data_IF_092479375823
#
_entry.id   IF_092479375823
#
_cell.length_a   1.000
_cell.length_b   1.000
_cell.length_c   1.000
_cell.angle_alpha   90.00
_cell.angle_beta   90.00
_cell.angle_gamma   90.00
#
_symmetry.space_group_name_H-M   'P 1'
#
loop_
_entity.id
_entity.type
_entity.pdbx_description
1 polymer ?
#
# COMPACT_ATOMS: atom_id res chain seq x y z
N UNK A 1 -25.65 12.00 9.14
CA UNK A 1 -25.79 11.97 10.58
C UNK A 1 -24.26 11.75 10.94
N UNK A 2 -23.70 12.71 11.93
CA UNK A 2 -22.34 12.37 12.20
C UNK A 2 -21.96 13.83 14.00
N UNK A 3 -23.21 14.16 14.66
CA UNK A 3 -22.73 14.53 15.97
C UNK A 3 -22.63 13.53 17.31
N UNK A 4 -21.64 12.94 17.01
CA UNK A 4 -21.19 13.14 18.65
C UNK A 4 -19.52 12.95 18.72
N UNK A 5 -18.87 13.67 18.96
CA UNK A 5 -17.14 14.06 19.09
C UNK A 5 -16.83 14.93 20.10
N UNK A 6 -16.26 14.83 20.92
CA UNK A 6 -15.51 16.09 21.97
C UNK A 6 -14.72 17.02 21.12
N UNK A 7 -14.22 16.79 20.00
CA UNK A 7 -13.30 18.04 19.25
C UNK A 7 -13.53 17.74 17.50
N UNK A 8 -13.64 18.72 17.32
CA UNK A 8 -13.68 19.66 15.56
C UNK A 8 -12.66 18.76 14.70
N UNK A 9 -11.55 18.55 15.14
CA UNK A 9 -10.41 18.10 14.52
C UNK A 9 -10.29 16.53 14.82
N UNK A 10 -11.57 15.77 15.69
CA UNK A 10 -11.29 14.20 15.45
C UNK A 10 -11.63 13.43 13.98
N UNK A 11 -11.18 12.14 13.65
CA UNK A 11 -11.03 11.82 12.26
C UNK A 11 -12.44 12.33 11.87
N UNK A 12 -13.48 11.74 12.56
CA UNK A 12 -14.90 11.51 12.40
C UNK A 12 -15.93 12.65 12.13
N UNK A 13 -15.38 13.50 12.40
CA UNK A 13 -16.02 14.97 12.22
C UNK A 13 -15.32 15.38 11.26
N UNK A 14 -14.35 15.37 11.04
CA UNK A 14 -13.36 15.91 9.28
C UNK A 14 -13.80 15.16 8.94
N UNK A 15 -14.29 13.56 8.72
CA UNK A 15 -15.30 13.41 7.59
C UNK A 15 -16.33 13.55 7.52
N UNK A 16 -17.48 13.76 8.52
CA UNK A 16 -18.82 14.82 8.20
C UNK A 16 -18.61 16.30 7.49
N UNK A 17 -17.33 16.76 7.96
CA UNK A 17 -17.21 18.03 6.87
C UNK A 17 -16.80 17.95 5.43
N UNK A 18 -15.76 16.84 5.45
CA UNK A 18 -15.95 16.23 3.46
C UNK A 18 -16.95 16.10 3.23
N UNK A 19 -18.30 15.52 3.97
CA UNK A 19 -19.25 15.46 3.10
C UNK A 19 -20.14 16.74 3.24
N UNK A 20 -19.85 17.99 3.84
CA UNK A 20 -20.57 19.10 4.00
C UNK A 20 -19.84 20.00 2.70
N UNK A 21 -18.49 19.95 2.73
CA UNK A 21 -17.86 20.42 1.58
C UNK A 21 -18.22 20.00 0.39
N UNK A 22 -18.28 18.78 0.11
CA UNK A 22 -18.85 18.42 -1.06
C UNK A 22 -20.65 18.80 -1.20
N UNK A 23 -21.14 19.09 -0.32
CA UNK A 23 -22.46 19.46 -0.76
C UNK A 23 -22.23 21.26 -0.89
N UNK A 24 -21.54 21.94 -0.56
CA UNK A 24 -21.25 23.10 -0.89
C UNK A 24 -20.88 23.11 -2.13
N UNK A 25 -20.10 22.13 -2.76
CA UNK A 25 -19.37 22.32 -4.15
C UNK A 25 -20.33 21.93 -5.08
N UNK A 26 -21.52 21.30 -4.59
CA UNK A 26 -22.86 20.96 -5.72
C UNK A 26 -23.56 22.17 -5.55
N UNK A 27 -24.10 22.33 -4.19
CA UNK A 27 -24.38 24.11 -4.42
C UNK A 27 -24.08 24.91 -5.24
N UNK A 28 -22.63 25.02 -5.50
CA UNK A 28 -22.20 26.21 -6.30
C UNK A 28 -21.92 25.84 -7.63
N UNK A 29 -21.93 24.47 -8.19
CA UNK A 29 -22.70 24.45 -8.95
C UNK A 29 -23.75 24.16 -9.78
N UNK A 30 -24.27 24.72 -8.48
CA UNK A 30 -26.36 24.86 -9.20
C UNK A 30 -26.20 26.61 -8.79
N UNK A 31 -25.20 27.00 -8.53
CA UNK A 31 -24.80 28.59 -8.65
C UNK A 31 -25.25 29.48 -7.25
N UNK A 32 -25.09 28.60 -6.22
CA UNK A 32 -25.36 29.23 -4.75
C UNK A 32 -23.99 29.53 -4.38
N UNK A 33 -23.60 30.45 -3.73
CA UNK A 33 -22.50 30.60 -3.02
C UNK A 33 -22.56 30.57 -1.37
N UNK A 34 -22.29 29.22 -0.94
CA UNK A 34 -23.10 28.78 0.60
C UNK A 34 -21.44 28.90 1.28
N UNK A 35 -20.25 28.92 0.64
CA UNK A 35 -18.98 28.40 1.46
C UNK A 35 -18.19 29.25 2.29
N UNK A 36 -19.00 30.68 1.92
CA UNK A 36 -18.36 32.15 2.85
C UNK A 36 -19.09 31.41 4.52
N UNK A 37 -20.36 32.04 4.27
CA UNK A 37 -21.10 31.72 5.79
C UNK A 37 -20.84 30.35 6.19
N UNK A 38 -20.69 29.18 5.78
CA UNK A 38 -20.44 27.78 6.25
C UNK A 38 -19.24 27.84 7.05
N UNK A 39 -17.99 28.53 6.71
CA UNK A 39 -16.78 29.09 7.24
C UNK A 39 -17.16 29.73 8.34
N UNK A 40 -17.97 30.70 8.63
CA UNK A 40 -18.33 31.44 9.18
C UNK A 40 -19.19 31.20 10.44
N UNK A 41 -19.78 29.93 10.21
CA UNK A 41 -20.45 29.19 10.76
C UNK A 41 -19.42 28.13 11.77
N UNK A 42 -18.28 27.57 11.02
CA UNK A 42 -17.63 26.88 11.66
C UNK A 42 -16.26 27.34 12.30
N UNK A 43 -16.40 28.75 12.03
CA UNK A 43 -15.06 29.63 13.09
C UNK A 43 -15.59 29.74 14.40
N UNK A 44 -16.78 29.32 14.78
CA UNK A 44 -17.12 29.40 16.18
C UNK A 44 -16.99 28.02 17.04
N UNK A 45 -16.46 26.77 16.22
CA UNK A 45 -16.52 25.70 17.00
C UNK A 45 -14.85 26.27 17.38
N UNK A 46 -14.65 25.77 18.18
CA UNK A 46 -12.87 26.03 19.16
C UNK A 46 -12.48 24.24 18.74
N UNK A 47 -11.30 24.47 18.21
CA UNK A 47 -10.56 23.32 18.63
C UNK A 47 -9.48 22.82 20.29
N UNK A 48 -9.45 22.00 20.41
CA UNK A 48 -8.25 21.56 21.77
C UNK A 48 -6.89 21.26 21.28
N UNK A 49 -6.78 21.08 20.33
CA UNK A 49 -5.31 21.01 19.33
C UNK A 49 -4.45 22.43 18.58
N UNK A 50 -3.41 22.19 19.38
CA UNK A 50 -2.17 22.96 19.42
C UNK A 50 -2.06 23.57 18.12
N UNK A 51 -2.43 22.46 17.02
CA UNK A 51 -2.00 22.95 15.22
C UNK A 51 -3.17 23.37 14.37
N UNK A 52 -4.67 23.39 15.19
CA UNK A 52 -5.13 24.13 14.41
C UNK A 52 -6.21 25.34 15.47
N UNK A 53 -6.61 26.30 15.18
CA UNK A 53 -7.49 27.06 15.79
C UNK A 53 -8.86 27.08 16.16
N UNK A 54 -9.49 26.62 15.19
CA UNK A 54 -11.10 26.60 14.94
C UNK A 54 -11.51 25.42 13.86
N UNK A 55 -12.90 25.49 13.52
CA UNK A 55 -13.23 24.71 12.46
C UNK A 55 -12.97 25.31 11.28
N UNK A 56 -12.77 26.31 10.87
CA UNK A 56 -12.75 27.09 9.82
C UNK A 56 -11.06 26.65 9.31
N UNK A 57 -9.83 26.44 10.23
CA UNK A 57 -9.00 26.32 10.24
C UNK A 57 -8.74 24.73 9.59
N UNK A 58 -9.38 24.47 10.36
CA UNK A 58 -9.41 22.65 9.62
C UNK A 58 -10.21 21.80 8.51
N UNK A 59 -11.56 23.22 8.35
CA UNK A 59 -11.81 22.97 7.17
C UNK A 59 -10.82 23.26 5.97
N UNK A 60 -10.19 24.29 5.97
CA UNK A 60 -8.90 24.61 4.76
C UNK A 60 -8.13 23.71 5.02
N UNK A 61 -7.31 23.39 6.30
CA UNK A 61 -6.57 22.31 6.11
C UNK A 61 -6.84 20.83 5.54
N UNK A 62 -7.79 20.56 6.14
CA UNK A 62 -8.11 19.29 6.33
C UNK A 62 -8.90 18.75 5.09
N UNK A 63 -10.40 19.51 5.22
CA UNK A 63 -11.14 19.04 4.46
C UNK A 63 -11.00 19.74 2.70
N UNK A 64 -10.85 20.84 3.01
CA UNK A 64 -10.69 21.74 1.31
C UNK A 64 -9.38 21.17 0.72
N UNK A 65 -8.38 20.83 1.22
CA UNK A 65 -7.47 19.77 0.26
C UNK A 65 -7.85 18.67 -0.05
N UNK A 66 -8.61 17.60 0.80
CA UNK A 66 -9.34 16.80 0.47
C UNK A 66 -10.36 16.55 -0.99
N UNK A 67 -10.85 17.89 -1.13
CA UNK A 67 -11.55 17.88 -3.36
C UNK A 67 -10.86 17.32 -3.38
N UNK A 68 -12.14 15.87 -4.43
CA UNK A 68 -11.27 15.90 -5.56
C UNK A 68 -12.45 16.22 -6.62
N UNK A 69 -11.73 16.89 -7.91
CA UNK A 69 -12.29 17.27 -8.66
C UNK A 69 -12.07 16.42 -10.05
N UNK A 70 -12.42 17.09 -11.22
CA UNK A 70 -11.89 16.42 -12.13
C UNK A 70 -10.70 15.87 -12.82
N UNK A 71 -9.83 17.56 -12.89
CA UNK A 71 -8.60 17.67 -12.71
C UNK A 71 -7.76 16.82 -12.22
N UNK A 72 -7.97 16.62 -10.80
CA UNK A 72 -7.48 16.11 -9.43
C UNK A 72 -7.30 14.17 -10.24
N UNK A 73 -8.50 13.74 -10.63
CA UNK A 73 -8.77 12.54 -11.18
C UNK A 73 -7.56 12.30 -12.26
N UNK A 74 -7.80 13.42 -13.57
CA UNK A 74 -6.87 13.37 -14.37
C UNK A 74 -5.46 13.26 -14.34
N UNK A 75 -4.89 14.26 -13.43
CA UNK A 75 -3.56 14.24 -12.68
C UNK A 75 -3.12 12.79 -12.14
N UNK A 76 -3.94 12.25 -11.78
CA UNK A 76 -3.60 11.09 -10.75
C UNK A 76 -3.32 9.60 -11.97
N UNK A 77 -4.46 9.50 -12.75
CA UNK A 77 -4.90 8.99 -13.48
C UNK A 77 -3.31 8.77 -14.97
N UNK A 78 -2.53 10.36 -15.51
CA UNK A 78 -2.22 10.45 -15.60
C UNK A 78 -0.49 9.85 -15.71
N UNK A 79 -0.29 10.62 -14.11
CA UNK A 79 1.04 10.00 -13.40
C UNK A 79 0.80 8.19 -12.97
N UNK A 80 -0.18 8.00 -12.65
CA UNK A 80 -0.02 6.11 -12.74
C UNK A 80 0.27 5.92 -13.93
N UNK A 81 0.02 6.33 -14.87
CA UNK A 81 -0.44 5.42 -16.17
C UNK A 81 1.29 5.68 -16.83
N UNK A 82 2.46 6.30 -15.88
CA UNK A 82 3.70 6.26 -16.54
C UNK A 82 4.67 5.21 -15.87
N UNK A 83 3.91 4.42 -14.68
CA UNK A 83 4.52 3.27 -14.20
C UNK A 83 4.85 2.15 -14.90
N UNK A 84 5.83 1.35 -14.65
CA UNK A 84 6.26 -0.06 -15.93
C UNK A 84 5.39 -0.99 -15.72
N UNK A 85 4.54 -1.00 -14.23
CA UNK A 85 3.80 -1.87 -13.79
C UNK A 85 2.41 -1.93 -14.43
N UNK A 86 1.85 -0.76 -14.52
CA UNK A 86 0.39 0.04 -15.05
C UNK A 86 0.26 -0.23 -16.18
N UNK A 87 1.29 -0.41 -17.07
CA UNK A 87 1.07 -0.97 -18.90
C UNK A 87 0.18 -1.90 -19.05
N UNK A 88 -0.94 -2.17 -18.81
CA UNK A 88 -2.18 -3.26 -19.33
C UNK A 88 -1.49 -2.88 -20.83
N UNK A 89 -1.21 -3.76 -21.71
CA UNK A 89 -1.01 -4.19 -23.01
C UNK A 89 -2.24 -4.91 -23.28
N UNK A 90 -3.49 -4.06 -23.72
CA UNK A 90 -4.29 -4.85 -24.50
C UNK A 90 -5.46 -4.36 -23.42
N UNK A 91 -6.65 -3.76 -24.38
CA UNK A 91 -7.74 -3.52 -23.27
C UNK A 91 -8.03 -3.51 -22.06
N UNK A 92 -8.92 -2.51 -21.51
CA UNK A 92 -9.65 -1.80 -21.69
C UNK A 92 -9.57 -0.05 -21.97
N UNK A 93 -9.82 0.56 -23.14
CA UNK A 93 -9.50 1.77 -23.31
C UNK A 93 -10.26 2.63 -21.73
N UNK A 94 -11.09 1.74 -21.42
CA UNK A 94 -11.92 2.78 -20.26
C UNK A 94 -11.35 2.47 -18.98
N UNK A 95 -11.04 2.62 -18.13
CA UNK A 95 -9.78 2.45 -16.48
C UNK A 95 -10.83 3.19 -15.30
N UNK A 96 -11.12 2.87 -13.94
CA UNK A 96 -11.78 2.85 -12.90
C UNK A 96 -10.71 4.08 -12.40
N UNK A 97 -10.87 5.08 -11.93
CA UNK A 97 -10.36 5.46 -10.61
C UNK A 97 -11.40 5.92 -9.75
N UNK A 98 -11.58 5.23 -9.03
CA UNK A 98 -12.27 5.53 -7.74
C UNK A 98 -13.80 5.71 -7.99
N UNK A 99 -14.09 7.08 -8.16
CA UNK A 99 -15.40 7.37 -8.31
C UNK A 99 -15.86 7.87 -9.92
N UNK A 100 -14.54 7.90 -10.43
CA UNK A 100 -14.62 7.94 -11.63
C UNK A 100 -14.19 6.95 -12.82
N UNK A 101 -15.01 7.45 -14.11
CA UNK A 101 -14.31 6.56 -15.37
C UNK A 101 -13.46 7.36 -16.33
N UNK A 102 -11.94 7.00 -16.36
CA UNK A 102 -11.50 7.32 -17.73
C UNK A 102 -11.23 7.02 -18.90
N UNK A 103 -11.51 7.35 -19.93
CA UNK A 103 -11.46 6.99 -20.99
C UNK A 103 -10.12 7.73 -21.58
N UNK A 104 -9.41 6.86 -22.87
CA UNK A 104 -8.50 7.05 -23.45
C UNK A 104 -9.47 7.08 -24.79
N UNK A 105 -8.86 8.41 -25.06
CA UNK A 105 -9.48 9.34 -26.96
C UNK A 105 -8.13 8.83 -27.45
N UNK A 106 -6.95 9.23 -27.06
CA UNK A 106 -5.43 8.81 -27.50
C UNK A 106 -4.48 9.21 -26.72
N UNK A 107 -3.55 8.26 -26.77
CA UNK A 107 -2.71 8.20 -25.31
C UNK A 107 -1.61 7.47 -26.19
N UNK A 108 -0.10 8.11 -25.71
CA UNK A 108 0.81 7.69 -26.56
C UNK A 108 2.24 7.87 -25.18
N UNK A 109 3.04 6.85 -25.12
CA UNK A 109 3.62 6.30 -24.18
C UNK A 109 5.36 6.02 -24.67
N UNK A 110 6.26 6.79 -23.58
CA UNK A 110 7.23 6.88 -24.24
C UNK A 110 7.97 6.65 -23.11
N UNK A 111 9.48 5.63 -23.29
CA UNK A 111 10.37 4.86 -21.21
C UNK A 111 11.53 5.12 -22.16
N UNK A 112 12.45 5.71 -21.61
CA UNK A 112 13.85 5.97 -21.65
C UNK A 112 14.93 5.68 -20.35
N UNK A 113 14.90 4.77 -20.14
CA UNK A 113 15.63 4.14 -19.01
C UNK A 113 14.92 4.51 -17.84
N UNK A 114 15.80 5.93 -17.26
CA UNK A 114 14.60 6.32 -15.77
C UNK A 114 13.84 7.43 -15.98
N UNK A 115 13.51 7.93 -16.99
CA UNK A 115 12.71 8.86 -17.53
C UNK A 115 11.26 8.00 -18.30
N UNK A 116 10.19 8.58 -18.39
CA UNK A 116 8.96 8.30 -19.07
C UNK A 116 7.90 10.14 -19.19
N UNK A 117 7.44 9.81 -20.59
CA UNK A 117 6.64 10.48 -21.03
C UNK A 117 5.30 10.23 -21.90
N UNK A 118 3.93 10.67 -21.42
CA UNK A 118 2.65 9.56 -21.97
C UNK A 118 2.15 11.65 -22.29
N UNK A 119 1.46 11.38 -23.60
CA UNK A 119 0.90 12.40 -24.09
C UNK A 119 -0.36 12.02 -24.31
N UNK A 120 -1.56 12.38 -24.14
CA UNK A 120 -2.48 11.78 -24.60
C UNK A 120 -3.85 12.99 -24.09
N UNK A 121 -5.05 12.38 -25.08
CA UNK A 121 -6.46 13.09 -24.88
C UNK A 121 -7.01 12.09 -23.90
N UNK A 122 -8.09 12.61 -22.68
CA UNK A 122 -8.97 11.85 -22.07
C UNK A 122 -9.99 11.95 -22.21
N UNK A 123 -11.05 11.64 -21.31
CA UNK A 123 -12.40 11.82 -21.14
C UNK A 123 -12.37 11.35 -19.85
N UNK A 124 -12.65 12.51 -18.70
CA UNK A 124 -13.23 12.17 -17.40
C UNK A 124 -14.35 11.76 -17.06
N UNK A 125 -15.32 10.91 -16.65
CA UNK A 125 -16.21 11.05 -15.94
C UNK A 125 -17.02 10.90 -14.65
N UNK A 126 -17.43 11.48 -14.01
CA UNK A 126 -17.77 11.21 -12.63
C UNK A 126 -19.32 10.55 -12.58
N UNK A 127 -18.59 9.05 -11.66
CA UNK A 127 -19.68 8.02 -11.83
C UNK A 127 -21.10 8.74 -10.84
N UNK A 128 -20.47 9.93 -9.84
CA UNK A 128 -21.60 10.07 -9.35
C UNK A 128 -22.62 11.11 -9.58
N UNK A 129 -21.82 11.70 -10.43
CA UNK A 129 -22.29 13.17 -11.35
C UNK A 129 -22.95 12.94 -12.63
N UNK A 130 -22.68 12.34 -12.94
CA UNK A 130 -22.50 11.86 -14.72
C UNK A 130 -21.82 13.60 -15.15
N UNK A 131 -20.94 14.17 -14.51
CA UNK A 131 -20.40 15.33 -14.90
C UNK A 131 -19.26 14.96 -15.87
N UNK A 132 -18.93 15.19 -16.99
CA UNK A 132 -17.42 14.93 -18.09
C UNK A 132 -17.10 16.03 -18.30
N UNK A 133 -15.63 16.04 -18.53
CA UNK A 133 -14.92 16.90 -18.94
C UNK A 133 -13.59 15.77 -19.84
N UNK A 134 -13.52 16.31 -21.17
CA UNK A 134 -12.69 15.97 -22.21
C UNK A 134 -11.24 16.62 -22.19
N UNK A 135 -9.87 16.56 -21.88
CA UNK A 135 -8.69 17.41 -21.69
C UNK A 135 -7.79 16.62 -22.07
N UNK A 136 -6.54 17.67 -22.39
CA UNK A 136 -5.09 16.98 -23.23
C UNK A 136 -4.04 17.02 -21.87
N UNK A 137 -3.89 16.02 -22.10
CA UNK A 137 -2.64 15.69 -20.95
C UNK A 137 -0.87 15.71 -21.47
N UNK A 138 -0.43 16.08 -20.86
CA UNK A 138 1.20 15.31 -20.68
C UNK A 138 1.87 15.23 -19.25
N UNK A 139 2.05 13.78 -19.10
CA UNK A 139 3.07 13.70 -18.00
C UNK A 139 3.92 13.15 -18.18
N UNK A 140 5.45 13.92 -17.41
CA UNK A 140 7.01 13.34 -17.57
C UNK A 140 7.20 12.91 -16.01
N UNK A 141 7.72 12.05 -15.92
CA UNK A 141 8.57 11.23 -15.08
C UNK A 141 10.20 11.51 -15.65
N UNK A 142 10.83 12.74 -14.76
CA UNK A 142 12.45 12.69 -14.87
C UNK A 142 13.47 11.99 -14.07
N UNK A 143 12.36 10.80 -13.56
CA UNK A 143 13.57 10.15 -12.44
C UNK A 143 13.38 9.92 -11.01
N UNK A 144 13.69 8.89 -10.43
CA UNK A 144 13.32 8.69 -9.10
C UNK A 144 11.83 9.73 -8.40
N UNK A 145 11.90 10.69 -7.69
CA UNK A 145 10.98 11.35 -7.19
C UNK A 145 10.08 12.26 -7.79
N UNK A 146 11.01 13.11 -9.34
CA UNK A 146 10.04 13.95 -10.00
C UNK A 146 9.20 13.91 -11.06
N UNK A 147 7.61 13.86 -10.51
CA UNK A 147 6.75 13.55 -11.67
C UNK A 147 5.44 15.01 -11.86
N UNK A 148 5.89 15.18 -12.98
CA UNK A 148 4.69 16.69 -13.44
C UNK A 148 3.61 15.89 -14.34
N UNK A 149 2.80 16.37 -14.14
CA UNK A 149 1.58 16.52 -14.85
C UNK A 149 1.33 17.39 -15.74
N UNK A 150 0.95 18.20 -16.40
CA UNK A 150 0.29 19.18 -17.02
C UNK A 150 -0.79 18.71 -17.91
N UNK A 151 -2.12 19.42 -17.28
CA UNK A 151 -3.71 19.44 -17.59
C UNK A 151 -4.07 20.78 -18.52
N UNK A 152 -4.52 20.49 -20.39
CA UNK A 152 -4.53 21.52 -21.23
C UNK A 152 -5.99 21.31 -21.51
N UNK A 153 -6.95 21.99 -21.53
CA UNK A 153 -7.82 22.17 -22.81
C UNK A 153 -7.56 21.43 -24.15
N UNK A 154 -9.17 21.06 -24.47
CA UNK A 154 -8.90 20.17 -25.82
C UNK A 154 -8.15 21.38 -26.62
N UNK A 155 -7.14 20.47 -27.85
CA UNK A 155 -6.99 21.59 -28.92
C UNK A 155 -7.69 20.78 -30.42
N UNK A 156 -7.30 21.61 -31.52
CA UNK A 156 -7.88 21.26 -32.55
C UNK A 156 -6.85 19.78 -33.14
N UNK A 157 -7.26 19.08 -33.54
CA UNK A 157 -6.43 17.96 -34.50
C UNK A 157 -5.31 18.03 -34.82
N UNK A 158 -5.17 19.31 -35.52
CA UNK A 158 -3.58 19.46 -36.28
C UNK A 158 -2.58 20.16 -34.85
N UNK A 159 -3.52 20.65 -33.79
CA UNK A 159 -2.45 21.11 -32.77
C UNK A 159 -1.87 20.46 -31.80
N UNK A 160 -2.67 19.86 -31.67
CA UNK A 160 -2.59 18.54 -30.54
C UNK A 160 -1.58 17.41 -31.08
N UNK A 161 -1.82 17.03 -32.35
CA UNK A 161 -0.85 16.02 -33.43
C UNK A 161 0.87 16.92 -33.32
N UNK A 162 0.71 18.18 -33.79
CA UNK A 162 1.87 18.90 -33.98
C UNK A 162 2.70 19.15 -32.55
N UNK A 163 1.96 19.10 -31.35
CA UNK A 163 2.18 19.17 -29.94
C UNK A 163 2.85 17.56 -29.37
N UNK A 164 2.19 16.39 -29.86
CA UNK A 164 2.53 15.44 -29.78
C UNK A 164 3.59 15.16 -30.02
N UNK A 165 3.93 15.26 -31.31
CA UNK A 165 5.16 14.97 -32.51
C UNK A 165 5.61 16.28 -31.66
N UNK A 166 6.23 16.87 -31.81
CA UNK A 166 7.25 17.49 -31.22
C UNK A 166 7.48 17.31 -29.54
N UNK A 167 7.23 16.96 -28.72
CA UNK A 167 7.12 16.53 -27.74
C UNK A 167 8.41 15.03 -27.60
N UNK A 168 7.52 14.07 -28.21
CA UNK A 168 7.95 13.24 -28.48
C UNK A 168 9.30 13.04 -28.95
N UNK A 169 9.42 13.92 -30.27
CA UNK A 169 10.73 13.84 -30.88
C UNK A 169 11.71 14.74 -30.39
N UNK A 170 12.14 15.64 -29.31
CA UNK A 170 12.40 16.34 -28.37
C UNK A 170 12.76 15.23 -27.21
N UNK A 171 11.95 14.41 -26.91
CA UNK A 171 12.27 13.44 -25.61
C UNK A 171 12.91 12.42 -26.31
N UNK A 172 12.77 12.02 -27.28
CA UNK A 172 13.74 11.00 -28.18
C UNK A 172 15.56 11.05 -28.02
N UNK A 173 15.61 13.12 -28.02
CA UNK A 173 16.31 13.39 -28.61
C UNK A 173 17.75 12.65 -26.34
N UNK A 174 16.56 12.88 -25.99
CA UNK A 174 17.27 12.46 -24.02
C UNK A 174 16.82 13.94 -23.37
N UNK A 175 16.93 15.30 -24.12
CA UNK A 175 16.87 16.61 -23.75
C UNK A 175 15.69 16.72 -22.65
N UNK A 176 16.14 16.18 -21.67
CA UNK A 176 14.75 16.62 -20.36
C UNK A 176 14.15 17.95 -20.35
N UNK A 177 15.61 18.72 -19.87
CA UNK A 177 15.44 19.87 -19.66
C UNK A 177 14.41 21.08 -20.84
N UNK A 178 14.78 20.58 -22.17
CA UNK A 178 14.40 20.97 -23.36
C UNK A 178 12.19 20.65 -23.51
N UNK A 179 12.10 19.69 -23.37
CA UNK A 179 10.99 18.90 -23.04
C UNK A 179 10.88 19.72 -21.62
N UNK A 180 10.91 19.71 -20.45
CA UNK A 180 9.96 20.90 -19.17
C UNK A 180 9.64 21.90 -20.24
N UNK A 181 10.81 22.84 -21.04
CA UNK A 181 10.47 23.96 -21.36
C UNK A 181 9.17 24.04 -23.12
N UNK A 182 9.27 23.07 -23.45
CA UNK A 182 7.92 22.79 -24.37
C UNK A 182 6.74 22.48 -23.54
N UNK A 183 7.13 22.00 -22.61
CA UNK A 183 5.80 21.35 -21.45
C UNK A 183 5.17 22.54 -21.44
N UNK A 184 5.69 23.50 -20.51
CA UNK A 184 5.31 24.97 -19.86
C UNK A 184 5.16 25.50 -20.99
N UNK A 185 5.36 25.67 -22.35
CA UNK A 185 4.97 26.59 -23.65
C UNK A 185 3.36 25.87 -24.34
N UNK A 186 2.99 24.68 -23.95
CA UNK A 186 2.09 24.03 -24.70
C UNK A 186 1.07 24.38 -23.60
N UNK A 187 1.24 24.03 -21.97
CA UNK A 187 1.03 23.54 -20.84
C UNK A 187 0.91 25.03 -19.94
N UNK A 188 0.73 26.08 -20.13
CA UNK A 188 1.00 27.68 -19.21
C UNK A 188 -0.43 27.31 -18.12
N UNK A 189 0.87 27.24 -16.99
CA UNK A 189 -0.10 27.35 -15.70
C UNK A 189 0.70 25.92 -15.05
N UNK A 190 -0.05 25.95 -13.97
CA UNK A 190 0.39 25.19 -12.60
C UNK A 190 0.56 23.57 -13.26
N UNK A 191 1.73 23.08 -12.48
CA UNK A 191 1.76 21.14 -12.70
C UNK A 191 0.99 20.27 -11.24
N UNK A 192 0.40 19.48 -11.85
CA UNK A 192 0.65 18.15 -10.59
C UNK A 192 1.59 17.45 -10.65
N UNK A 193 1.77 17.32 -9.22
CA UNK A 193 3.02 16.28 -8.92
C UNK A 193 2.12 15.00 -7.78
N UNK A 194 3.48 14.35 -7.00
CA UNK A 194 2.75 13.21 -6.44
C UNK A 194 2.09 13.95 -4.97
N UNK A 195 2.14 14.91 -5.06
CA UNK A 195 1.64 15.63 -3.55
C UNK A 195 -0.20 15.86 -4.07
N UNK A 196 0.01 16.01 -5.54
CA UNK A 196 -1.94 16.13 -5.60
C UNK A 196 -2.51 14.72 -5.96
N UNK A 197 -1.97 13.55 -5.62
CA UNK A 197 -2.66 12.10 -6.06
C UNK A 197 -2.96 11.63 -4.49
N UNK A 198 -3.78 10.66 -4.95
CA UNK A 198 -4.43 10.34 -3.57
C UNK A 198 -3.36 9.51 -3.24
N UNK A 199 -3.75 9.56 -1.26
CA UNK A 199 -2.90 9.40 -0.19
C UNK A 199 -2.47 7.91 -0.66
N UNK A 200 -3.36 6.55 -0.96
CA UNK A 200 -2.92 5.58 -0.98
C UNK A 200 -2.45 5.11 -2.28
N UNK A 201 -2.61 5.70 -3.38
CA UNK A 201 -1.84 5.84 -4.69
C UNK A 201 -0.51 6.62 -4.56
N UNK A 202 -0.21 7.62 -4.06
CA UNK A 202 0.73 8.07 -3.67
C UNK A 202 1.65 6.94 -2.64
N UNK A 203 1.48 6.46 -1.44
CA UNK A 203 2.10 5.47 -1.08
C UNK A 203 2.65 4.60 -1.70
N UNK A 204 1.87 3.63 -2.69
CA UNK A 204 2.24 3.00 -4.15
C UNK A 204 3.40 3.29 -4.41
N UNK A 205 3.23 4.34 -4.97
CA UNK A 205 4.19 5.22 -6.43
C UNK A 205 5.42 5.26 -5.34
N UNK A 206 5.66 5.85 -3.88
CA UNK A 206 6.92 5.99 -3.36
C UNK A 206 7.27 4.82 -2.77
N UNK A 207 6.20 3.98 -2.80
CA UNK A 207 7.10 2.27 -2.42
C UNK A 207 7.60 1.62 -3.34
N UNK A 208 7.46 2.05 -4.68
CA UNK A 208 7.55 1.63 -5.99
C UNK A 208 8.65 2.30 -6.60
N UNK A 209 8.98 3.23 -6.25
CA UNK A 209 10.00 4.28 -6.49
C UNK A 209 11.11 4.17 -5.62
N UNK A 210 10.69 3.48 -4.17
CA UNK A 210 11.96 3.92 -3.21
C UNK A 210 12.71 2.35 -3.06
N UNK A 211 11.70 1.38 -4.31
CA UNK A 211 12.11 -0.63 -3.83
C UNK A 211 13.76 -0.29 -4.49
N UNK A 212 13.84 0.55 -5.32
CA UNK A 212 15.61 0.05 -5.67
C UNK A 212 16.50 0.63 -4.77
N UNK A 213 16.37 1.61 -4.19
CA UNK A 213 17.11 2.49 -2.70
C UNK A 213 16.82 1.63 -1.79
N UNK A 214 15.89 0.97 -1.44
CA UNK A 214 15.40 -0.13 -0.36
C UNK A 214 16.09 -1.31 -0.19
N UNK A 215 16.55 -1.84 -2.07
CA UNK A 215 16.76 -3.19 -2.31
C UNK A 215 18.71 -2.90 -1.99
N UNK A 216 19.30 -2.14 -2.74
CA UNK A 216 20.56 -1.22 -2.14
C UNK A 216 20.91 -1.60 -0.92
N UNK A 217 20.06 -0.60 0.17
CA UNK A 217 20.14 -1.09 1.29
C UNK A 217 20.13 -2.40 1.85
N UNK A 218 18.95 -2.89 1.64
CA UNK A 218 19.18 -4.84 2.11
C UNK A 218 20.91 -5.09 1.66
N UNK A 219 20.80 -5.38 0.35
CA UNK A 219 22.25 -5.87 -0.56
C UNK A 219 23.55 -5.26 0.72
N UNK A 220 23.50 -4.15 0.88
CA UNK A 220 24.18 -3.74 1.70
C UNK A 220 24.69 -4.15 3.31
N UNK A 221 23.13 -4.22 3.44
CA UNK A 221 22.93 -5.20 4.98
C UNK A 221 23.29 -6.59 5.40
N UNK A 222 22.99 -7.38 3.57
CA UNK A 222 23.57 -8.58 3.65
C UNK A 222 24.94 -8.81 3.63
N UNK A 223 25.87 -7.73 2.74
CA UNK A 223 27.29 -8.08 2.38
C UNK A 223 27.94 -7.99 4.33
N UNK A 224 27.33 -6.43 4.65
CA UNK A 224 27.73 -6.31 6.52
C UNK A 224 28.04 -7.50 7.55
N UNK A 225 26.94 -7.74 6.99
CA UNK A 225 26.62 -9.27 7.91
C UNK A 225 27.69 -10.60 7.37
N UNK A 226 27.50 -11.10 6.27
CA UNK A 226 28.20 -12.16 5.84
C UNK A 226 29.72 -12.20 5.92
N UNK A 227 29.91 -10.91 5.61
CA UNK A 227 31.79 -10.41 5.24
C UNK A 227 32.03 -10.53 6.65
N UNK A 228 31.21 -10.33 7.82
CA UNK A 228 31.90 -9.76 8.79
C UNK A 228 31.47 -10.77 10.19
N UNK A 229 31.00 -11.87 9.87
CA UNK A 229 29.96 -13.18 10.22
C UNK A 229 31.29 -13.89 11.44
N UNK A 230 32.49 -13.99 10.90
CA UNK A 230 33.27 -14.65 11.78
C UNK A 230 34.28 -13.59 12.25
N UNK A 231 34.03 -12.63 12.12
CA UNK A 231 34.51 -11.33 13.11
C UNK A 231 33.67 -11.83 14.66
N UNK A 232 32.28 -11.87 14.08
CA UNK A 232 31.65 -11.71 15.10
C UNK A 232 31.50 -13.11 16.02
N UNK A 233 31.90 -14.35 15.18
CA UNK A 233 31.92 -15.59 15.75
C UNK A 233 33.20 -15.26 16.93
N UNK A 234 33.99 -15.18 16.17
CA UNK A 234 35.74 -14.39 17.16
C UNK A 234 35.21 -13.34 18.37
N UNK A 235 34.52 -12.88 18.17
CA UNK A 235 33.71 -11.91 19.22
C UNK A 235 33.32 -12.78 20.29
N UNK A 236 32.21 -13.48 20.20
CA UNK A 236 31.51 -14.17 21.19
C UNK A 236 32.24 -15.20 21.92
N UNK A 237 33.16 -15.90 21.02
CA UNK A 237 34.45 -16.61 21.13
C UNK A 237 35.38 -16.42 22.67
N UNK A 238 35.59 -15.08 22.47
CA UNK A 238 36.57 -14.69 23.83
C UNK A 238 35.62 -13.64 24.50
N UNK A 239 34.46 -14.14 25.01
CA UNK A 239 33.48 -13.28 25.87
C UNK A 239 33.49 -11.51 25.59
N UNK A 240 33.86 -11.36 24.35
CA UNK A 240 33.69 -10.03 23.72
C UNK A 240 32.74 -9.48 23.07
N UNK A 241 31.61 -8.09 23.56
CA UNK A 241 30.57 -8.18 22.89
C UNK A 241 30.68 -7.20 21.94
N UNK A 242 29.43 -7.64 20.75
CA UNK A 242 29.73 -7.45 19.27
C UNK A 242 29.45 -5.80 19.35
N UNK A 243 29.85 -5.48 18.52
CA UNK A 243 29.29 -3.79 18.55
C UNK A 243 28.04 -3.68 17.56
N UNK A 244 27.21 -2.67 17.88
CA UNK A 244 26.13 -2.42 18.03
C UNK A 244 25.87 -2.46 16.58
N UNK A 245 26.57 -1.61 15.84
CA UNK A 245 26.57 -1.64 14.32
C UNK A 245 26.73 -3.31 13.52
N UNK A 246 27.04 -3.74 13.77
CA UNK A 246 27.17 -5.42 13.43
C UNK A 246 25.54 -5.84 13.73
N UNK A 247 25.28 -5.75 14.79
CA UNK A 247 24.11 -6.14 15.39
C UNK A 247 22.56 -5.83 14.93
N UNK A 248 22.70 -4.76 14.40
CA UNK A 248 21.95 -4.05 13.23
C UNK A 248 21.92 -4.75 12.27
N UNK A 249 22.80 -5.01 10.98
CA UNK A 249 23.01 -5.60 10.54
C UNK A 249 22.74 -7.38 10.73
N UNK A 250 22.83 -8.14 11.67
CA UNK A 250 22.43 -9.21 11.88
C UNK A 250 21.01 -9.31 12.33
N UNK A 251 20.43 -8.15 12.71
CA UNK A 251 18.48 -7.74 13.13
C UNK A 251 17.96 -8.42 11.58
N UNK A 252 18.72 -7.26 11.15
CA UNK A 252 17.99 -6.82 9.44
C UNK A 252 18.09 -8.43 8.81
N UNK A 253 19.09 -9.03 8.77
CA UNK A 253 19.18 -10.36 7.50
C UNK A 253 18.62 -11.14 8.68
N UNK A 254 18.70 -11.64 9.27
CA UNK A 254 17.94 -12.42 10.40
C UNK A 254 16.66 -12.69 10.57
N UNK A 255 15.67 -11.30 10.27
CA UNK A 255 14.82 -11.24 10.32
C UNK A 255 13.62 -11.11 8.87
N UNK A 256 14.73 -10.80 7.84
CA UNK A 256 14.49 -10.82 6.35
C UNK A 256 14.24 -12.63 6.51
N UNK A 257 15.25 -13.16 6.69
CA UNK A 257 15.81 -14.74 6.44
C UNK A 257 14.40 -15.60 7.25
N UNK A 258 13.84 -15.10 8.10
CA UNK A 258 13.00 -15.63 9.14
C UNK A 258 11.74 -15.29 8.28
N UNK A 259 11.53 -14.41 7.95
CA UNK A 259 10.06 -13.83 7.38
C UNK A 259 10.41 -15.06 5.71
N UNK A 260 11.36 -14.89 4.68
CA UNK A 260 11.14 -15.92 3.62
C UNK A 260 11.16 -17.64 3.98
N UNK A 261 12.28 -17.81 5.21
CA UNK A 261 11.65 -19.69 5.97
C UNK A 261 10.05 -19.87 6.09
N UNK A 262 9.21 -18.85 6.71
CA UNK A 262 8.30 -19.09 7.31
C UNK A 262 7.25 -18.85 5.99
N UNK A 263 7.52 -17.98 4.40
CA UNK A 263 6.99 -18.62 3.69
C UNK A 263 6.95 -19.40 2.60
N UNK A 264 8.06 -20.25 3.29
CA UNK A 264 8.46 -21.45 2.44
C UNK A 264 7.64 -23.03 3.18
N UNK A 265 7.87 -22.84 4.76
CA UNK A 265 7.02 -23.51 5.66
C UNK A 265 5.64 -23.44 4.71
N UNK A 266 5.00 -22.34 4.20
CA UNK A 266 3.59 -22.36 3.58
C UNK A 266 3.29 -23.08 2.15
N UNK A 267 4.53 -23.54 2.03
CA UNK A 267 4.32 -24.69 0.76
C UNK A 267 4.92 -26.11 1.16
N UNK A 268 5.14 -26.25 2.34
CA UNK A 268 5.46 -27.07 2.62
C UNK A 268 4.28 -28.39 3.34
N UNK A 269 3.48 -29.27 3.32
CA UNK A 269 2.42 -29.81 3.02
C UNK A 269 2.50 -31.79 3.74
N UNK A 270 1.81 -31.59 4.48
CA UNK A 270 1.70 -32.78 5.82
C UNK A 270 2.96 -33.57 6.48
N UNK A 271 3.81 -32.25 6.72
CA UNK A 271 4.78 -32.92 7.82
C UNK A 271 4.66 -32.30 9.04
N UNK A 272 5.22 -32.93 9.91
CA UNK A 272 4.57 -32.69 11.48
C UNK A 272 5.83 -31.58 12.34
N UNK A 273 6.88 -31.45 11.82
CA UNK A 273 7.92 -30.56 12.01
C UNK A 273 7.89 -29.75 10.87
N UNK A 274 8.44 -28.22 11.46
CA UNK A 274 9.15 -27.22 10.81
C UNK A 274 10.62 -27.18 10.68
N UNK A 275 11.15 -26.58 9.23
CA UNK A 275 12.95 -26.86 9.40
C UNK A 275 13.41 -26.46 10.53
N UNK A 276 14.40 -27.16 10.58
CA UNK A 276 15.58 -26.89 11.58
C UNK A 276 16.24 -25.47 11.51
N UNK A 277 16.15 -24.93 9.97
CA UNK A 277 16.52 -23.74 9.47
C UNK A 277 16.17 -22.31 10.46
N UNK A 278 14.69 -22.28 10.74
CA UNK A 278 14.23 -21.57 11.39
C UNK A 278 14.60 -21.44 13.23
N UNK A 279 14.70 -22.82 13.60
CA UNK A 279 15.49 -22.89 15.42
C UNK A 279 16.86 -22.30 14.40
N UNK A 280 17.46 -22.96 13.90
CA UNK A 280 19.06 -22.05 13.48
C UNK A 280 19.08 -20.77 13.45
N UNK A 281 17.60 -20.00 13.05
CA UNK A 281 17.93 -18.23 12.91
C UNK A 281 17.47 -17.62 14.62
N UNK A 282 17.13 -18.32 15.52
CA UNK A 282 16.37 -18.21 16.54
C UNK A 282 17.28 -18.36 17.51
N UNK A 283 18.04 -20.03 17.53
CA UNK A 283 19.81 -19.85 18.11
C UNK A 283 20.87 -19.16 17.91
N UNK A 284 20.38 -18.33 16.50
CA UNK A 284 21.58 -17.26 16.12
C UNK A 284 21.53 -15.74 16.67
N UNK A 285 20.26 -15.46 16.47
CA UNK A 285 19.24 -13.88 17.32
C UNK A 285 20.09 -14.28 18.72
N UNK A 286 19.81 -15.03 19.03
CA UNK A 286 20.11 -15.38 20.55
C UNK A 286 21.78 -15.13 21.25
N UNK A 287 22.63 -15.70 20.40
CA UNK A 287 23.80 -15.75 20.09
C UNK A 287 24.38 -14.71 20.19
N UNK A 288 23.86 -13.57 19.05
CA UNK A 288 24.18 -12.49 19.02
C UNK A 288 23.31 -11.20 19.73
N UNK A 289 22.52 -11.70 20.49
CA UNK A 289 21.38 -11.24 21.81
C UNK A 289 21.11 -9.35 21.13
N UNK A 290 20.11 -10.25 19.60
CA UNK A 290 19.26 -9.41 18.85
C UNK A 290 17.68 -9.83 19.16
N UNK A 291 17.32 -9.16 19.67
CA UNK A 291 15.66 -9.43 19.19
C UNK A 291 15.28 -9.17 17.65
N UNK A 292 14.65 -9.83 16.62
CA UNK A 292 14.29 -9.91 15.96
C UNK A 292 13.01 -8.93 15.81
N UNK A 293 12.81 -8.41 14.78
CA UNK A 293 11.37 -7.76 14.03
C UNK A 293 10.66 -8.80 13.44
N UNK A 294 9.46 -9.02 14.66
CA UNK A 294 8.66 -10.02 14.17
C UNK A 294 7.71 -9.64 13.25
N UNK A 295 7.28 -8.14 12.79
CA UNK A 295 6.06 -7.91 12.33
C UNK A 295 5.60 -7.96 11.15
N UNK A 296 6.53 -8.25 9.76
CA UNK A 296 5.70 -9.14 9.04
C UNK A 296 6.21 -10.56 9.11
N UNK A 297 7.20 -11.41 9.45
CA UNK A 297 6.84 -12.70 10.11
C UNK A 297 5.30 -13.24 10.56
N UNK A 298 4.83 -12.18 11.27
CA UNK A 298 3.90 -12.34 12.33
C UNK A 298 2.64 -12.44 11.29
N UNK A 299 2.24 -11.24 10.25
CA UNK A 299 1.43 -11.01 9.53
C UNK A 299 1.55 -12.25 8.53
N UNK A 300 2.67 -12.69 7.57
CA UNK A 300 2.73 -13.27 7.00
C UNK A 300 2.55 -14.81 7.25
N UNK A 301 2.78 -15.36 8.50
CA UNK A 301 1.85 -16.35 9.41
C UNK A 301 0.96 -16.55 9.46
N UNK A 302 0.16 -15.56 9.68
CA UNK A 302 -1.39 -15.20 9.91
C UNK A 302 -2.32 -15.05 8.83
N UNK A 303 -1.83 -14.80 7.47
CA UNK A 303 -1.77 -15.23 6.45
C UNK A 303 -2.19 -16.63 5.93
N UNK A 304 -0.80 -17.47 5.99
CA UNK A 304 -0.47 -18.89 5.68
C UNK A 304 -1.72 -19.50 6.71
N UNK A 305 -2.10 -19.30 8.00
CA UNK A 305 -2.82 -19.81 9.27
C UNK A 305 -3.95 -19.48 8.56
N UNK A 306 -4.83 -18.45 8.31
CA UNK A 306 -6.28 -18.19 7.68
C UNK A 306 -6.18 -19.07 5.97
N UNK A 307 -4.93 -19.49 5.16
CA UNK A 307 -5.58 -19.92 4.37
C UNK A 307 -5.69 -21.46 4.49
N UNK A 308 -4.84 -21.49 5.28
CA UNK A 308 -5.16 -23.48 5.59
C UNK A 308 -6.42 -23.79 6.46
N UNK A 309 -6.61 -22.79 7.17
CA UNK A 309 -8.06 -22.79 7.51
C UNK A 309 -9.11 -22.57 7.03
N UNK A 310 -9.05 -22.10 5.56
CA UNK A 310 -9.91 -21.94 4.68
C UNK A 310 -10.07 -22.94 3.84
N UNK A 311 -8.71 -23.71 3.90
CA UNK A 311 -8.37 -25.53 3.08
C UNK A 311 -9.14 -26.07 3.99
N UNK A 312 -9.44 -26.51 5.46
CA UNK A 312 -10.06 -27.12 6.10
C UNK A 312 -11.88 -26.92 5.49
N UNK A 313 -12.18 -26.25 4.78
CA UNK A 313 -13.53 -26.56 4.29
C UNK A 313 -14.06 -27.95 3.14
N UNK A 314 -12.44 -27.92 2.30
CA UNK A 314 -12.68 -28.83 1.30
C UNK A 314 -11.96 -30.48 2.02
N UNK A 315 -11.67 -31.65 0.41
CA UNK A 315 -10.99 -32.43 0.42
C UNK A 315 -9.54 -32.45 1.51
N UNK A 316 -9.19 -32.99 2.21
CA UNK A 316 -7.88 -33.57 2.60
C UNK A 316 -7.59 -33.01 4.06
N UNK A 317 -8.66 -32.59 5.19
CA UNK A 317 -8.52 -32.39 6.51
C UNK A 317 -6.86 -33.03 7.44
N UNK A 318 -7.00 -34.06 7.38
CA UNK A 318 -6.08 -34.85 8.29
C UNK A 318 -4.62 -34.26 7.99
N UNK A 319 -3.93 -33.66 6.55
CA UNK A 319 -2.76 -33.35 6.18
C UNK A 319 -2.87 -31.26 6.63
N UNK A 320 -3.88 -30.80 6.57
CA UNK A 320 -4.21 -29.41 6.46
C UNK A 320 -3.87 -29.46 7.91
N UNK A 321 -4.63 -30.09 8.58
CA UNK A 321 -4.51 -30.05 10.42
C UNK A 321 -3.36 -30.18 10.73
N UNK A 322 -2.49 -31.03 10.40
CA UNK A 322 -0.75 -31.40 10.70
C UNK A 322 0.08 -29.89 10.29
N UNK A 323 -0.66 -29.10 9.02
CA UNK A 323 0.13 -28.12 8.76
C UNK A 323 -0.26 -26.62 9.78
N UNK A 324 -1.22 -26.56 10.33
CA UNK A 324 -2.08 -25.81 10.64
C UNK A 324 -1.37 -25.95 12.57
N UNK A 325 -1.39 -27.11 12.97
CA UNK A 325 -0.44 -27.55 14.00
C UNK A 325 0.52 -26.78 14.25
N UNK A 326 1.39 -27.49 13.10
CA UNK A 326 3.03 -26.82 13.02
C UNK A 326 3.34 -26.32 13.20
N UNK A 327 2.86 -25.00 11.96
CA UNK A 327 2.71 -23.27 11.80
C UNK A 327 2.84 -23.06 13.31
N UNK A 328 1.31 -23.40 14.05
CA UNK A 328 0.91 -23.28 15.32
C UNK A 328 1.84 -23.11 16.56
N UNK A 329 2.88 -24.12 16.57
CA UNK A 329 3.69 -24.59 17.25
C UNK A 329 4.95 -23.93 17.16
N UNK A 330 5.64 -23.27 15.62
CA UNK A 330 6.42 -22.77 15.56
C UNK A 330 6.17 -21.62 15.49
N UNK A 331 4.91 -20.73 15.61
CA UNK A 331 4.71 -19.66 16.44
C UNK A 331 4.77 -19.05 17.98
N UNK A 332 4.76 -20.63 18.91
CA UNK A 332 4.71 -20.54 19.95
C UNK A 332 6.67 -20.69 20.16
N UNK A 333 7.22 -21.54 19.17
CA UNK A 333 8.79 -21.68 19.97
C UNK A 333 9.15 -20.60 19.75
N UNK A 334 9.27 -19.57 18.60
CA UNK A 334 9.60 -17.81 18.13
C UNK A 334 9.01 -17.16 19.01
N UNK A 335 8.12 -17.09 19.81
CA UNK A 335 7.13 -16.15 20.49
C UNK A 335 6.72 -15.18 19.41
N UNK A 336 6.40 -15.54 18.58
CA UNK A 336 5.78 -14.73 17.35
C UNK A 336 3.94 -14.79 18.18
N UNK A 337 3.17 -13.32 17.38
CA UNK A 337 1.50 -13.24 17.78
C UNK A 337 1.14 -13.63 16.58
N UNK A 338 0.15 -14.10 17.04
CA UNK A 338 -0.80 -15.02 16.51
C UNK A 338 -2.45 -14.05 16.18
N UNK A 339 -3.18 -13.71 15.22
CA UNK A 339 -4.29 -12.79 15.20
C UNK A 339 -5.79 -13.79 15.58
N UNK A 340 -5.77 -14.74 16.47
CA UNK A 340 -6.62 -15.94 17.70
C UNK A 340 -7.56 -15.33 17.16
N UNK A 341 -8.42 -14.28 17.22
CA UNK A 341 -10.06 -13.50 16.70
C UNK A 341 -10.06 -14.30 14.99
N UNK A 342 -9.11 -14.28 14.41
CA UNK A 342 -9.59 -14.36 13.12
C UNK A 342 -9.74 -16.11 12.52
N UNK A 343 -9.01 -16.81 13.55
CA UNK A 343 -8.94 -18.53 13.36
C UNK A 343 -10.17 -19.08 14.23
N UNK A 344 -10.01 -18.58 15.35
CA UNK A 344 -11.27 -18.44 15.62
C UNK A 344 -12.67 -18.75 14.96
N UNK A 345 -13.02 -17.63 14.58
CA UNK A 345 -13.77 -17.28 13.89
C UNK A 345 -14.17 -18.46 12.82
N UNK A 346 -13.08 -18.69 12.10
CA UNK A 346 -12.85 -19.50 11.38
C UNK A 346 -13.06 -20.74 11.48
N UNK A 347 -12.78 -21.38 12.37
CA UNK A 347 -12.87 -22.53 13.04
C UNK A 347 -14.31 -22.76 13.79
N UNK A 348 -14.72 -22.06 13.62
CA UNK A 348 -15.95 -22.04 14.75
C UNK A 348 -17.24 -21.82 13.75
N UNK A 349 -16.80 -21.59 12.11
CA UNK A 349 -17.93 -22.00 11.11
C UNK A 349 -18.08 -22.93 10.92
N UNK A 350 -17.01 -24.12 11.07
CA UNK A 350 -16.34 -25.31 10.20
C UNK A 350 -16.78 -26.52 11.51
N UNK A 351 -16.32 -26.18 12.80
CA UNK A 351 -16.30 -27.29 13.99
C UNK A 351 -17.40 -28.56 13.79
N UNK A 352 -18.52 -28.07 13.58
CA UNK A 352 -19.84 -28.92 13.54
C UNK A 352 -19.31 -30.14 12.70
N UNK A 353 -18.91 -29.55 11.05
CA UNK A 353 -19.18 -30.38 10.28
C UNK A 353 -17.50 -31.14 10.06
N UNK A 354 -16.78 -30.47 10.56
CA UNK A 354 -15.17 -30.97 10.65
C UNK A 354 -15.24 -32.16 11.60
N UNK A 355 -16.08 -32.00 12.82
CA UNK A 355 -15.83 -33.38 14.08
C UNK A 355 -16.88 -34.28 13.53
N UNK A 356 -17.92 -33.65 12.61
CA UNK A 356 -18.76 -35.36 12.30
C UNK A 356 -18.14 -36.26 10.72
N UNK A 357 -17.56 -35.09 9.92
CA UNK A 357 -16.83 -36.09 8.29
C UNK A 357 -15.53 -36.52 9.07
N UNK A 358 -14.73 -35.97 9.76
CA UNK A 358 -13.18 -36.33 9.50
C UNK A 358 -13.29 -37.18 11.76
N UNK A 359 -14.06 -37.95 12.07
CA UNK A 359 -13.56 -38.80 12.84
C UNK A 359 -12.42 -39.84 12.95
N UNK A 360 -11.48 -40.08 12.37
CA UNK A 360 -10.16 -40.48 12.38
C UNK A 360 -9.56 -39.48 12.63
N UNK A 361 -9.22 -38.15 12.60
CA UNK A 361 -8.37 -37.08 12.79
C UNK A 361 -9.00 -36.79 14.34
N UNK A 362 -9.65 -37.11 15.16
CA UNK A 362 -10.45 -36.32 16.40
C UNK A 362 -9.82 -35.78 16.85
N UNK A 363 -8.62 -36.63 17.35
CA UNK A 363 -7.19 -36.20 17.88
C UNK A 363 -6.65 -34.65 17.56
N UNK A 364 -6.23 -34.82 16.53
CA UNK A 364 -5.69 -33.61 15.72
C UNK A 364 -6.77 -32.58 15.91
N UNK A 365 -8.05 -32.38 15.64
CA UNK A 365 -8.80 -31.90 16.16
C UNK A 365 -9.22 -30.77 17.66
N UNK A 366 -8.82 -32.11 18.36
CA UNK A 366 -8.54 -31.58 20.20
C UNK A 366 -7.59 -30.85 19.63
N UNK A 367 -6.22 -31.11 19.69
CA UNK A 367 -4.83 -30.80 19.60
C UNK A 367 -4.96 -29.34 19.15
N UNK A 368 -5.71 -28.85 18.06
CA UNK A 368 -5.91 -27.50 17.15
C UNK A 368 -7.42 -26.70 18.60
N UNK A 369 -7.85 -27.41 19.01
CA UNK A 369 -8.97 -26.83 19.75
C UNK A 369 -8.35 -25.60 20.98
N UNK A 370 -7.25 -26.79 21.80
CA UNK A 370 -6.18 -26.27 22.47
C UNK A 370 -5.59 -25.37 22.60
N UNK A 371 -4.63 -25.41 21.17
CA UNK A 371 -4.20 -24.08 20.49
C UNK A 371 -5.21 -22.94 20.69
N UNK A 372 -6.55 -22.89 19.86
CA UNK A 372 -7.23 -21.93 19.66
C UNK A 372 -7.65 -21.21 21.09
N UNK A 373 -7.59 -21.79 22.17
CA UNK A 373 -7.97 -21.75 23.27
C UNK A 373 -9.70 -21.58 23.72
N UNK A 374 -10.29 -22.50 22.60
CA UNK A 374 -11.17 -23.12 22.32
C UNK A 374 -11.88 -24.15 23.58
N UNK A 375 -13.21 -23.84 24.74
CA UNK A 375 -13.49 -24.68 25.56
C UNK A 375 -14.27 -25.70 24.94
N UNK A 376 -13.11 -27.20 25.24
CA UNK A 376 -13.90 -28.14 24.64
C UNK A 376 -15.22 -28.67 25.31
N UNK A 377 -15.97 -28.36 26.53
CA UNK A 377 -16.54 -28.83 27.53
C UNK A 377 -17.97 -28.64 27.20
N UNK A 378 -18.32 -27.92 25.86
CA UNK A 378 -19.56 -27.47 25.28
C UNK A 378 -19.70 -28.14 23.61
N UNK A 379 -19.89 -29.76 24.30
CA UNK A 379 -20.24 -30.74 23.39
C UNK A 379 -21.43 -31.66 23.63
#
# INVERSE_FOLDING_TARGET
CGWFFDDISGIETVQVLKHACRAVQIAHQLGYDLENDFLKGLSKALCNHSDYTDGKDIYIKLVKTSKVDLKRAIAHYAIVSLLPNNNTKGLPLEKHVYSYTIKEIDCERVHHKHSSLAIGQIKVTSNMTLESEEAVIASLHLGNRDFQCKIGELLSLPEYQKMKTDLMEIFDQESLTQVVRKLDFYFPGDFHSLKDLFVEERRKILAHVSGDIFSRFQDSYFTLYHDNKRLMEYHHELDVPIHREFQKAARFVLSKKLEELIIEEGYVEGEKHYSEDITEIACEAKKWQIQLDHKLSESTLNNLLNTRMDQLKEEGAKKVLLDILRLLQMAEDLGLEIAFWSLQNNYFAIRSDLRHNHQESIGLIEDLERHLNIDVSFG
#
